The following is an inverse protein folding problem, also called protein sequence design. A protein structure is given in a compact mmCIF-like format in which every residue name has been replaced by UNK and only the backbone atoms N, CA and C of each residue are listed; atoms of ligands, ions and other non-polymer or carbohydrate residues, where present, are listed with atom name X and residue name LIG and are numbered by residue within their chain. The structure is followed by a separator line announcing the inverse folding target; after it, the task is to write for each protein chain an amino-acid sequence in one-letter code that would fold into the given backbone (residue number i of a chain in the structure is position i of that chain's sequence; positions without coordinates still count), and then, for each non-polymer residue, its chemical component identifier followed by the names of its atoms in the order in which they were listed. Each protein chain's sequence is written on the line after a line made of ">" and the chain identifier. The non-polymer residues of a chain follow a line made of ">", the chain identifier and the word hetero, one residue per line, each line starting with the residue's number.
data_IF_786723506301
#
_entry.id   IF_786723506301
#
_cell.length_a   1.000
_cell.length_b   1.000
_cell.length_c   1.000
_cell.angle_alpha   90.00
_cell.angle_beta   90.00
_cell.angle_gamma   90.00
#
_symmetry.space_group_name_H-M   'P 1'
#
loop_
_entity.id
_entity.type
_entity.pdbx_description
1 polymer ?
#
# COMPACT_ATOMS: atom_id res chain seq x y z
N UNK A 1 17.49 13.82 11.45
CA UNK A 1 18.45 13.47 10.53
C UNK A 1 19.71 12.04 10.40
N UNK A 2 18.97 11.52 11.08
CA UNK A 2 19.77 10.05 11.51
C UNK A 2 19.00 8.69 10.85
N UNK A 3 17.27 8.83 10.66
CA UNK A 3 16.71 8.27 9.70
C UNK A 3 17.04 7.68 8.05
N UNK A 4 17.30 8.93 7.52
CA UNK A 4 17.40 8.68 6.46
C UNK A 4 19.23 8.27 6.03
N UNK A 5 20.48 8.39 7.33
CA UNK A 5 21.40 7.59 7.07
C UNK A 5 21.28 5.90 7.36
N UNK A 6 20.53 5.37 8.25
CA UNK A 6 19.78 4.58 8.86
C UNK A 6 19.58 3.53 7.51
N UNK A 7 18.60 3.89 6.70
CA UNK A 7 18.20 3.73 6.18
C UNK A 7 18.73 3.55 4.72
N UNK A 8 19.90 4.55 4.31
CA UNK A 8 20.93 4.01 3.40
C UNK A 8 21.82 3.03 3.52
N UNK A 9 22.12 2.75 5.32
CA UNK A 9 23.54 2.02 5.57
C UNK A 9 22.34 0.47 5.95
N UNK A 10 20.99 0.45 5.69
CA UNK A 10 20.24 -0.89 5.18
C UNK A 10 19.98 -1.59 4.25
N UNK A 11 19.91 -0.54 3.41
CA UNK A 11 19.87 -0.61 2.05
C UNK A 11 21.45 -1.22 1.53
N UNK A 12 22.57 -1.08 2.22
CA UNK A 12 23.62 -1.04 1.54
C UNK A 12 24.39 -2.71 2.31
N UNK A 13 23.68 -2.89 3.32
CA UNK A 13 24.05 -4.09 4.15
C UNK A 13 23.03 -5.12 3.14
N UNK A 14 22.27 -5.00 2.39
CA UNK A 14 21.18 -5.71 2.10
C UNK A 14 19.51 -6.11 2.61
N UNK A 15 19.85 -5.12 3.95
CA UNK A 15 18.50 -5.46 4.59
C UNK A 15 17.45 -4.71 3.99
N UNK A 16 16.91 -5.59 3.09
CA UNK A 16 15.42 -4.65 1.99
C UNK A 16 14.59 -4.77 3.37
N UNK A 17 14.04 -3.78 3.95
CA UNK A 17 12.85 -3.77 4.89
C UNK A 17 11.59 -4.90 4.05
N UNK A 18 10.96 -5.62 4.90
CA UNK A 18 10.33 -6.56 4.27
C UNK A 18 8.81 -5.97 4.45
N UNK A 19 8.71 -5.05 2.64
CA UNK A 19 7.38 -4.71 2.63
C UNK A 19 6.77 -5.34 1.54
N UNK A 20 6.05 -6.69 1.95
CA UNK A 20 5.49 -7.68 1.66
C UNK A 20 4.13 -7.14 1.28
N UNK A 21 2.85 -6.82 2.44
CA UNK A 21 2.28 -5.63 1.99
C UNK A 21 1.96 -5.03 0.94
N UNK A 22 2.55 -4.10 1.17
CA UNK A 22 2.65 -2.92 -0.03
C UNK A 22 3.45 -3.27 -1.37
N UNK A 23 4.10 -3.93 -1.52
CA UNK A 23 4.93 -4.76 -2.81
C UNK A 23 3.44 -5.58 -3.55
N UNK A 24 2.87 -6.42 -2.62
CA UNK A 24 1.74 -7.43 -3.03
C UNK A 24 0.50 -6.37 -3.56
N UNK A 25 -0.20 -5.36 -2.82
CA UNK A 25 -0.73 -4.80 -3.23
C UNK A 25 -1.00 -3.27 -4.75
N UNK A 26 0.81 -2.79 -4.59
CA UNK A 26 1.26 -2.28 -5.79
C UNK A 26 1.26 -3.28 -6.74
N UNK A 27 1.60 -4.12 -6.77
CA UNK A 27 1.43 -5.48 -7.68
C UNK A 27 -0.14 -5.55 -8.28
N UNK A 28 -1.33 -5.61 -7.41
CA UNK A 28 -2.55 -5.72 -7.71
C UNK A 28 -2.89 -4.62 -8.25
N UNK A 29 -2.63 -3.75 -7.99
CA UNK A 29 -3.24 -2.39 -8.29
C UNK A 29 -2.87 -2.14 -9.78
N UNK A 30 -1.37 -2.80 -9.93
CA UNK A 30 -0.87 -2.29 -11.48
C UNK A 30 -1.56 -3.41 -12.45
N UNK A 31 -2.15 -4.39 -12.09
CA UNK A 31 -2.51 -5.54 -12.56
C UNK A 31 -3.98 -4.96 -13.07
N UNK A 32 -4.78 -4.49 -12.18
CA UNK A 32 -6.02 -4.61 -12.16
C UNK A 32 -6.48 -3.13 -13.31
N UNK A 33 -5.71 -2.06 -13.29
CA UNK A 33 -5.16 -0.90 -13.90
C UNK A 33 -4.69 -0.51 -14.38
N UNK A 34 -3.54 -1.08 -14.93
CA UNK A 34 -2.49 -0.64 -15.72
C UNK A 34 -1.83 0.38 -15.24
N UNK A 35 -1.97 1.29 -14.51
CA UNK A 35 -1.39 2.19 -13.77
C UNK A 35 0.01 1.97 -13.01
N UNK A 36 1.05 3.00 -12.63
CA UNK A 36 2.08 3.35 -12.03
C UNK A 36 1.22 3.03 -10.23
N UNK A 37 1.17 2.54 -9.23
CA UNK A 37 0.28 2.78 -8.16
C UNK A 37 0.93 3.99 -7.07
N UNK A 38 2.62 3.35 -7.10
CA UNK A 38 3.06 5.15 -6.28
C UNK A 38 2.59 6.17 -6.93
N UNK A 39 2.84 6.47 -8.20
CA UNK A 39 2.93 7.73 -8.96
C UNK A 39 1.34 7.92 -9.30
N UNK A 40 0.61 6.97 -9.57
CA UNK A 40 -1.02 7.79 -9.87
C UNK A 40 -1.41 7.43 -8.63
N UNK A 41 -1.73 6.80 -7.53
CA UNK A 41 -2.40 6.70 -5.82
C UNK A 41 -1.82 6.99 -5.07
N UNK A 42 -0.32 7.07 -4.81
CA UNK A 42 0.20 7.36 -3.35
C UNK A 42 -0.03 8.72 -3.22
N UNK A 43 0.17 9.90 -4.20
CA UNK A 43 -0.37 10.86 -3.65
C UNK A 43 -1.63 11.62 -4.51
N UNK A 44 -2.36 10.94 -4.50
CA UNK A 44 -3.86 11.11 -4.72
C UNK A 44 -4.91 11.68 -3.89
N UNK A 45 -5.67 12.87 -4.08
CA UNK A 45 -6.68 12.76 -3.50
C UNK A 45 -6.33 13.68 -1.71
N UNK A 46 -7.20 12.57 -0.68
CA UNK A 46 -6.91 13.10 0.51
C UNK A 46 -6.80 11.78 1.50
N UNK A 47 -6.97 10.76 0.89
CA UNK A 47 -6.76 9.53 1.63
C UNK A 47 -6.14 8.58 0.63
N UNK A 48 -5.46 8.46 -0.41
CA UNK A 48 -5.09 7.56 -0.91
C UNK A 48 -3.12 7.91 -0.36
N UNK A 49 -2.99 7.12 0.07
CA UNK A 49 -1.05 7.12 0.62
C UNK A 49 -1.24 6.58 2.19
N UNK A 50 -0.27 7.61 2.69
CA UNK A 50 0.33 7.10 4.12
C UNK A 50 -0.82 8.29 5.16
N UNK A 51 -1.65 7.99 5.83
CA UNK A 51 -2.55 9.10 6.22
C UNK A 51 -3.64 9.73 5.69
N UNK A 52 -4.87 9.86 5.98
CA UNK A 52 -5.96 10.19 5.20
C UNK A 52 -6.79 11.46 6.15
N UNK A 53 -6.79 12.53 5.67
CA UNK A 53 -8.24 13.67 6.50
C UNK A 53 -9.12 14.39 5.47
N UNK A 54 -9.86 14.49 6.44
CA UNK A 54 -10.97 15.46 5.42
C UNK A 54 -11.88 14.78 4.76
N UNK A 55 -12.67 15.53 3.54
CA UNK A 55 -13.53 14.93 2.86
C UNK A 55 -12.98 14.04 1.76
N UNK A 56 -13.43 12.70 1.09
CA UNK A 56 -12.40 12.28 0.36
C UNK A 56 -13.05 12.93 -1.37
N UNK A 57 -11.97 13.64 -1.96
CA UNK A 57 -11.70 14.13 -3.73
C UNK A 57 -13.26 13.57 -4.21
N UNK A 58 -13.23 12.47 -4.77
CA UNK A 58 -14.18 11.49 -5.74
C UNK A 58 -14.20 10.33 -5.22
N UNK A 59 -15.23 9.35 -6.31
CA UNK A 59 -14.68 7.96 -6.31
C UNK A 59 -13.25 7.17 -5.72
N UNK A 60 -12.50 7.38 -6.24
CA UNK A 60 -10.96 7.31 -6.51
C UNK A 60 -10.68 7.00 -4.52
N UNK A 61 -10.58 8.10 -4.63
CA UNK A 61 -9.91 8.86 -3.17
C UNK A 61 -10.78 8.32 -1.98
N UNK A 62 -12.54 7.89 -2.00
CA UNK A 62 -13.28 7.24 -1.81
C UNK A 62 -13.39 5.80 -1.22
N UNK A 63 -12.67 5.13 -2.39
CA UNK A 63 -12.09 3.66 -2.22
C UNK A 63 -10.61 3.20 -1.29
N UNK A 64 -9.35 4.82 -0.98
CA UNK A 64 -8.78 4.66 -0.28
C UNK A 64 -8.90 4.83 0.74
N UNK A 65 -10.44 5.93 0.86
CA UNK A 65 -10.43 5.83 2.70
C UNK A 65 -11.09 4.92 3.40
N UNK A 66 -11.75 3.70 2.81
CA UNK A 66 -12.33 2.79 2.85
C UNK A 66 -11.55 1.66 3.03
N UNK A 67 -10.23 1.64 1.99
CA UNK A 67 -8.98 1.01 2.57
C UNK A 67 -8.32 1.41 3.68
N UNK A 68 -8.40 2.53 4.21
CA UNK A 68 -7.25 2.73 5.40
C UNK A 68 -8.68 2.42 6.46
N UNK A 69 -10.24 2.43 6.26
CA UNK A 69 -10.87 1.76 7.48
C UNK A 69 -10.31 0.52 7.46
N UNK A 70 -10.33 -0.38 6.37
CA UNK A 70 -9.89 -2.04 6.28
C UNK A 70 -8.44 -2.48 7.20
N UNK A 71 -7.55 -1.30 6.82
CA UNK A 71 -6.27 -1.43 7.51
C UNK A 71 -6.57 -0.95 8.87
N UNK A 72 -7.23 -0.22 9.08
CA UNK A 72 -7.78 0.16 10.78
C UNK A 72 -7.76 -1.02 11.78
N UNK A 73 -9.21 -1.73 10.90
CA UNK A 73 -9.83 -3.23 11.33
C UNK A 73 -8.96 -4.03 11.59
N UNK A 74 -7.97 -4.44 10.62
CA UNK A 74 -6.86 -5.12 10.65
C UNK A 74 -5.38 -5.18 11.10
N UNK A 75 -5.32 -3.78 11.93
CA UNK A 75 -4.61 -3.71 12.72
C UNK A 75 -5.36 -3.93 14.34
N UNK A 76 -6.17 -3.88 14.67
CA UNK A 76 -6.86 -4.35 15.57
C UNK A 76 -6.61 -5.62 15.95
N UNK A 77 -6.65 -6.32 14.95
CA UNK A 77 -6.13 -8.04 14.97
C UNK A 77 -4.75 -8.59 14.89
N UNK A 78 -3.74 -6.86 15.40
CA UNK A 78 -2.53 -7.60 15.24
C UNK A 78 -2.17 -7.83 13.99
N UNK A 79 -2.79 -7.63 12.89
CA UNK A 79 -1.65 -7.92 11.78
C UNK A 79 -1.14 -6.71 11.08
N UNK A 80 0.63 -7.01 10.73
CA UNK A 80 0.89 -5.48 9.50
C UNK A 80 0.55 -5.80 8.53
N UNK A 81 -0.14 -4.87 8.08
CA UNK A 81 -0.95 -4.59 6.64
C UNK A 81 0.58 -4.01 5.72
N UNK A 82 1.46 -3.29 5.99
CA UNK A 82 2.56 -2.81 5.09
C UNK A 82 3.99 -3.97 4.94
N UNK A 83 3.67 -5.31 6.13
CA UNK A 83 5.16 -5.61 5.98
C UNK A 83 4.57 -7.18 5.44
N UNK A 84 3.34 -7.84 6.37
CA UNK A 84 3.02 -9.10 5.67
C UNK A 84 2.57 -9.27 4.33
N UNK A 85 3.45 -10.39 4.26
CA UNK A 85 3.39 -10.82 2.80
C UNK A 85 1.76 -11.66 2.59
N UNK A 86 1.43 -11.75 1.30
CA UNK A 86 -0.22 -12.81 1.21
C UNK A 86 0.11 -12.80 -0.03
N UNK A 87 0.03 -14.64 -0.54
CA UNK A 87 -0.59 -14.94 -1.70
C UNK A 87 -1.87 -14.25 -2.24
N UNK A 88 -2.00 -14.28 -3.62
CA UNK A 88 -3.00 -14.60 -4.63
C UNK A 88 -2.38 -14.52 -6.11
N UNK A 89 -3.71 -15.49 -6.83
CA UNK A 89 -3.76 -14.99 -8.17
C UNK A 89 -4.35 -14.02 -8.82
N UNK A 90 -4.25 -13.63 -10.58
CA UNK A 90 -4.70 -12.63 -11.13
C UNK A 90 -4.78 -13.48 -12.15
N UNK A 91 -6.07 -13.73 -12.79
CA UNK A 91 -6.93 -14.39 -13.92
C UNK A 91 -8.10 -13.50 -14.77
N UNK A 92 -7.88 -13.91 -15.53
CA UNK A 92 -9.57 -13.21 -16.86
C UNK A 92 -9.55 -11.56 -16.12
N UNK A 93 -8.31 -10.43 -15.63
CA UNK A 93 -8.78 -9.23 -15.17
C UNK A 93 -8.84 -9.23 -13.32
N UNK A 94 -9.45 -10.15 -12.93
CA UNK A 94 -9.65 -10.84 -11.35
C UNK A 94 -8.83 -11.10 -10.53
N UNK A 95 -8.37 -10.61 -9.23
CA UNK A 95 -7.19 -10.61 -8.01
C UNK A 95 -8.36 -12.43 -7.50
N UNK A 96 -7.72 -13.07 -6.99
CA UNK A 96 -8.34 -14.07 -6.12
C UNK A 96 -7.24 -14.21 -4.97
N UNK A 97 -7.49 -14.17 -4.04
CA UNK A 97 -7.11 -14.14 -2.80
C UNK A 97 -6.72 -15.99 -2.44
#
# INVERSE_FOLDING_TARGET
>A
MELPLLCTLLVFAGVIPTQGGILNLNKMIKQVTGKAPIISYWPYGCHCGPGGKGQPKDATDWCCQNHDCCYAHLRKHRCRVHTDHYDYTFSHGDIQC
#
